data_IF_035935324311
#
_entry.id   IF_035935324311
#
_cell.length_a   1.000
_cell.length_b   1.000
_cell.length_c   1.000
_cell.angle_alpha   90.00
_cell.angle_beta   90.00
_cell.angle_gamma   90.00
#
_symmetry.space_group_name_H-M   'P 1'
#
loop_
_entity.id
_entity.type
_entity.pdbx_description
1 polymer ?
#
# COMPACT_ATOMS: atom_id res chain seq x y z
N UNK A 1 3.88 0.77 -11.11
CA UNK A 1 4.02 2.04 -12.14
C UNK A 1 4.50 1.48 -13.42
N UNK A 2 5.84 1.34 -13.46
CA UNK A 2 6.99 0.56 -14.32
C UNK A 2 6.08 -0.57 -15.23
N UNK A 3 5.69 -1.68 -14.40
CA UNK A 3 5.65 -2.90 -14.97
C UNK A 3 4.14 -2.76 -15.77
N UNK A 4 3.42 -1.90 -14.87
CA UNK A 4 1.89 -1.87 -15.32
C UNK A 4 2.15 -1.00 -17.20
N UNK A 5 3.02 0.36 -17.14
CA UNK A 5 3.11 1.17 -18.38
C UNK A 5 3.66 0.11 -19.52
N UNK A 6 4.38 -0.93 -18.82
CA UNK A 6 5.26 -1.98 -19.98
C UNK A 6 3.68 -2.74 -20.39
N UNK A 7 3.25 -2.83 -19.56
CA UNK A 7 1.58 -3.90 -19.96
C UNK A 7 0.60 -3.30 -21.00
N UNK A 8 1.41 -1.98 -21.45
CA UNK A 8 0.17 -1.06 -22.32
C UNK A 8 -0.64 -0.19 -21.69
N UNK A 9 -0.57 -0.31 -19.85
CA UNK A 9 -1.92 0.78 -19.08
C UNK A 9 -1.26 2.12 -19.27
N UNK A 10 -1.62 3.26 -19.52
CA UNK A 10 -1.36 4.60 -19.22
C UNK A 10 -1.29 5.10 -17.59
N UNK A 11 -0.27 5.27 -16.86
CA UNK A 11 -0.36 5.40 -15.43
C UNK A 11 0.52 6.85 -15.39
N UNK A 12 -0.35 7.26 -13.94
CA UNK A 12 0.08 8.13 -13.21
C UNK A 12 0.63 7.50 -11.86
N UNK A 13 1.26 8.35 -11.86
CA UNK A 13 2.26 7.86 -10.15
C UNK A 13 2.33 9.36 -9.18
N UNK A 14 1.76 9.36 -8.25
CA UNK A 14 1.36 10.63 -7.47
C UNK A 14 1.19 10.13 -5.60
N UNK A 15 1.50 10.99 -5.15
CA UNK A 15 1.48 11.30 -3.36
C UNK A 15 0.02 11.51 -3.26
N UNK A 16 -0.59 10.79 -1.95
CA UNK A 16 -1.81 10.82 -2.24
C UNK A 16 -2.48 12.11 -1.85
N UNK A 17 -1.40 12.71 -0.92
CA UNK A 17 -1.42 14.23 -0.80
C UNK A 17 -1.84 15.27 -2.00
N UNK A 18 -1.08 14.96 -3.19
CA UNK A 18 -0.99 15.44 -4.36
C UNK A 18 -2.35 15.47 -5.14
N UNK A 19 -3.47 14.13 -4.82
CA UNK A 19 -4.48 14.23 -5.95
C UNK A 19 -5.37 14.30 -5.26
N UNK A 20 -6.51 15.17 -5.38
CA UNK A 20 -8.05 15.73 -5.61
C UNK A 20 -8.75 15.02 -5.72
N UNK A 21 -9.34 14.13 -6.63
CA UNK A 21 -9.96 13.00 -7.31
C UNK A 21 -9.23 11.93 -8.26
N UNK A 22 -10.26 11.27 -8.51
CA UNK A 22 -9.87 10.17 -9.37
C UNK A 22 -10.68 9.85 -10.35
N UNK A 23 -11.52 10.50 -10.80
CA UNK A 23 -12.38 11.49 -11.99
C UNK A 23 -11.05 10.85 -13.41
N UNK A 24 -11.81 10.14 -14.37
CA UNK A 24 -10.48 10.03 -15.71
C UNK A 24 -9.97 8.68 -15.81
N UNK A 25 -10.06 8.20 -14.10
CA UNK A 25 -9.22 7.10 -14.11
C UNK A 25 -9.79 5.59 -14.26
N UNK A 26 -9.16 4.31 -14.82
CA UNK A 26 -10.07 3.30 -15.41
C UNK A 26 -10.59 2.52 -13.62
N UNK A 27 -8.95 2.74 -13.14
CA UNK A 27 -8.92 2.26 -11.86
C UNK A 27 -7.76 2.66 -11.08
N UNK A 28 -7.83 2.63 -9.99
CA UNK A 28 -6.72 2.86 -8.94
C UNK A 28 -5.96 2.15 -7.90
N UNK A 29 -4.43 1.98 -7.83
CA UNK A 29 -4.23 1.35 -6.80
C UNK A 29 -3.81 2.25 -5.44
N UNK A 30 -4.32 2.37 -4.51
CA UNK A 30 -3.73 3.14 -3.85
C UNK A 30 -2.43 2.10 -2.03
N UNK A 31 -1.43 2.97 -2.28
CA UNK A 31 -0.82 2.22 -1.57
C UNK A 31 -0.48 3.05 0.08
N UNK A 32 0.37 2.59 1.19
CA UNK A 32 0.30 3.06 2.25
C UNK A 32 1.47 2.40 3.27
N UNK A 33 2.44 2.70 3.89
CA UNK A 33 3.08 1.99 4.95
C UNK A 33 2.44 2.38 6.39
N UNK A 34 3.05 1.53 6.84
CA UNK A 34 2.47 1.37 8.36
C UNK A 34 3.32 2.19 9.08
N UNK A 35 2.17 2.72 10.72
CA UNK A 35 2.65 3.39 11.45
C UNK A 35 1.70 3.27 12.37
N UNK A 36 2.55 2.68 13.45
CA UNK A 36 1.71 2.64 15.00
C UNK A 36 0.36 1.48 14.32
N UNK A 37 0.54 0.62 13.61
CA UNK A 37 -0.62 -0.32 13.35
C UNK A 37 -1.74 0.05 12.06
N UNK A 38 -1.60 1.27 11.58
CA UNK A 38 -2.62 1.70 10.64
C UNK A 38 -2.07 2.46 9.30
N UNK A 39 -2.17 2.81 8.41
CA UNK A 39 -2.13 3.03 7.52
C UNK A 39 -1.79 4.43 7.79
N UNK A 40 -1.09 5.38 6.95
CA UNK A 40 -0.59 6.64 6.76
C UNK A 40 -2.10 7.56 7.12
N UNK A 41 -2.23 8.55 8.28
CA UNK A 41 -3.62 9.52 7.91
C UNK A 41 -4.10 9.80 6.09
N UNK A 42 -2.80 10.80 5.89
CA UNK A 42 -2.93 10.88 4.91
C UNK A 42 -3.90 9.76 3.10
N UNK A 43 -3.51 8.66 3.74
CA UNK A 43 -4.08 7.63 2.64
C UNK A 43 -5.53 7.13 3.01
N UNK A 44 -5.56 7.18 4.43
CA UNK A 44 -6.60 6.71 5.04
C UNK A 44 -7.81 8.05 4.62
N UNK A 45 -7.61 9.47 4.59
CA UNK A 45 -8.27 10.19 4.44
C UNK A 45 -8.13 10.24 2.68
N UNK A 46 -7.39 9.96 2.22
CA UNK A 46 -7.68 10.11 0.69
C UNK A 46 -9.05 9.16 0.39
N UNK A 47 -8.66 7.74 0.97
CA UNK A 47 -9.78 6.57 0.70
C UNK A 47 -11.49 7.50 1.49
N UNK A 48 -11.29 7.84 2.57
CA UNK A 48 -12.96 8.69 3.09
C UNK A 48 -13.19 9.67 2.41
N UNK A 49 -12.14 10.31 1.25
CA UNK A 49 -12.63 11.41 0.72
C UNK A 49 -13.40 11.02 -0.48
N UNK A 50 -12.72 10.03 -1.52
CA UNK A 50 -13.08 9.63 -2.75
C UNK A 50 -13.45 8.16 -2.84
N UNK A 51 -14.64 8.00 -1.66
CA UNK A 51 -15.16 6.34 -1.28
C UNK A 51 -16.28 6.28 -2.48
N UNK A 52 -16.86 7.36 -2.87
CA UNK A 52 -17.86 6.97 -3.63
C UNK A 52 -17.54 6.59 -5.15
N UNK A 53 -16.68 7.45 -5.46
CA UNK A 53 -15.94 6.82 -7.21
C UNK A 53 -15.35 5.78 -6.81
N UNK A 54 -14.56 5.43 -5.40
CA UNK A 54 -13.45 4.44 -5.34
C UNK A 54 -14.66 3.17 -5.68
N UNK A 55 -15.58 2.61 -5.10
CA UNK A 55 -16.33 2.01 -4.77
C UNK A 55 -16.88 1.63 -5.96
N UNK A 56 -17.07 2.89 -7.40
CA UNK A 56 -17.38 2.08 -8.33
C UNK A 56 -16.27 2.29 -9.98
N UNK A 57 -15.33 1.79 -8.95
CA UNK A 57 -14.12 1.58 -9.85
C UNK A 57 -13.07 0.23 -9.79
N UNK A 58 -12.29 -0.57 -10.53
CA UNK A 58 -11.53 -1.13 -9.81
C UNK A 58 -10.87 -0.74 -8.62
N UNK A 59 -10.62 -1.25 -7.71
CA UNK A 59 -9.49 -0.33 -6.76
C UNK A 59 -8.76 -1.80 -5.77
N UNK A 60 -7.52 -1.60 -6.13
CA UNK A 60 -6.64 -2.39 -5.35
C UNK A 60 -5.61 -1.72 -4.41
N UNK A 61 -5.49 -2.38 -3.27
CA UNK A 61 -4.45 -2.03 -1.98
C UNK A 61 -2.92 -3.00 -2.17
N UNK A 62 -1.85 -1.89 -1.88
CA UNK A 62 -0.72 -2.57 -1.10
C UNK A 62 -0.48 -1.78 0.46
N UNK A 63 0.18 -2.58 0.96
CA UNK A 63 0.17 -1.49 2.19
C UNK A 63 2.27 -2.40 2.46
N UNK A 64 2.93 -1.60 2.52
CA UNK A 64 4.26 -1.33 2.95
C UNK A 64 4.37 -2.01 4.88
N UNK A 65 5.07 -2.88 5.38
CA UNK A 65 5.48 -2.93 6.64
C UNK A 65 6.83 -3.50 6.82
N UNK A 66 6.83 -3.67 8.16
CA UNK A 66 8.14 -4.24 8.45
C UNK A 66 7.94 -5.33 9.76
N UNK A 67 6.80 -5.25 10.46
CA UNK A 67 6.29 -5.87 11.08
C UNK A 67 5.05 -7.56 11.05
N UNK A 68 5.49 -8.48 11.70
CA UNK A 68 4.40 -9.54 11.16
C UNK A 68 4.68 -10.04 9.69
N UNK A 69 5.69 -10.46 9.15
CA UNK A 69 6.21 -10.44 8.34
C UNK A 69 6.30 -12.20 7.66
N UNK A 70 6.13 -12.54 8.40
CA UNK A 70 5.54 -14.22 9.20
C UNK A 70 4.59 -14.69 8.07
N UNK A 71 4.29 -15.97 7.39
CA UNK A 71 3.39 -16.52 6.95
C UNK A 71 2.45 -17.30 7.57
N UNK A 72 2.45 -17.13 8.58
CA UNK A 72 1.72 -17.73 10.24
C UNK A 72 0.20 -17.16 10.43
N UNK A 73 -0.66 -17.52 10.68
CA UNK A 73 -1.68 -17.08 11.00
C UNK A 73 -2.06 -15.41 11.73
N UNK A 74 -1.49 -15.42 12.67
CA UNK A 74 -1.17 -14.72 13.54
C UNK A 74 -0.48 -13.61 12.78
N UNK A 75 0.40 -13.90 12.10
CA UNK A 75 1.26 -12.49 11.33
C UNK A 75 -0.20 -11.88 9.90
N UNK A 76 -1.07 -12.99 9.35
CA UNK A 76 -2.11 -12.72 8.85
C UNK A 76 -3.14 -11.52 9.28
N UNK A 77 -3.56 -12.02 10.90
CA UNK A 77 -4.53 -11.10 11.36
C UNK A 77 -4.15 -10.27 11.29
N UNK A 78 -2.86 -9.55 11.84
CA UNK A 78 -2.00 -8.68 12.25
C UNK A 78 -2.17 -7.61 11.29
N UNK A 79 -1.72 -8.25 10.07
CA UNK A 79 -1.72 -7.36 8.67
C UNK A 79 -3.30 -7.13 8.45
N UNK A 80 -4.10 -7.40 8.66
CA UNK A 80 -5.70 -7.21 8.18
C UNK A 80 -6.16 -6.49 9.12
N UNK A 81 -5.90 -6.42 10.11
CA UNK A 81 -6.09 -5.26 11.07
C UNK A 81 -5.55 -4.24 10.90
N UNK A 82 -4.58 -3.75 9.62
CA UNK A 82 -3.26 -2.19 9.44
C UNK A 82 -4.88 -1.46 8.14
N UNK A 83 -5.30 -2.55 7.82
CA UNK A 83 -6.49 -2.14 6.69
C UNK A 83 -7.60 -2.05 7.28
N UNK A 84 -8.13 -2.16 8.46
CA UNK A 84 -9.40 -2.43 8.40
C UNK A 84 -10.10 -1.12 8.06
N UNK A 85 -9.40 0.02 8.72
CA UNK A 85 -10.55 1.25 8.32
C UNK A 85 -11.04 1.51 7.15
N UNK A 86 -10.01 0.97 6.32
CA UNK A 86 -9.91 1.65 4.64
C UNK A 86 -10.81 0.76 3.82
N UNK A 87 -11.00 -0.80 4.32
CA UNK A 87 -11.59 -1.77 4.37
C UNK A 87 -13.33 -1.74 4.45
N UNK A 88 -13.51 -1.25 5.50
CA UNK A 88 -14.97 -0.82 5.30
C UNK A 88 -15.54 0.26 4.88
N UNK A 89 -14.59 1.03 4.34
CA UNK A 89 -15.05 1.90 3.18
C UNK A 89 -15.37 1.66 1.76
N UNK A 90 -13.86 0.97 1.52
CA UNK A 90 -13.42 0.44 0.06
C UNK A 90 -12.88 -0.60 -0.04
N UNK A 91 -14.21 -2.04 -0.68
CA UNK A 91 -13.46 -2.94 -0.47
C UNK A 91 -12.33 -3.44 -1.70
N UNK A 92 -11.50 -3.77 -1.89
CA UNK A 92 -10.24 -3.70 -2.62
C UNK A 92 -10.32 -5.45 -3.68
N UNK A 93 -10.10 -5.28 -5.01
CA UNK A 93 -10.49 -6.47 -5.59
C UNK A 93 -9.10 -7.14 -5.47
N UNK A 94 -8.05 -6.59 -4.91
CA UNK A 94 -6.88 -7.36 -4.51
C UNK A 94 -6.21 -6.66 -3.62
N UNK A 95 -5.70 -7.14 -2.13
CA UNK A 95 -4.68 -6.59 -1.44
C UNK A 95 -3.53 -7.29 -1.22
N UNK A 96 -2.45 -6.86 -1.35
CA UNK A 96 -0.86 -7.45 -0.91
C UNK A 96 -0.42 -6.46 0.10
N UNK A 97 0.31 -7.12 0.93
CA UNK A 97 1.34 -6.33 2.32
C UNK A 97 2.71 -7.18 1.51
N UNK A 98 3.50 -5.69 1.52
CA UNK A 98 5.44 -5.86 0.88
C UNK A 98 5.79 -5.54 1.93
N UNK A 99 7.14 -6.50 2.43
CA UNK A 99 7.89 -5.79 2.83
C UNK A 99 9.09 -4.50 2.61
N UNK A 100 9.09 -3.19 3.39
CA UNK A 100 9.33 -2.30 3.19
C UNK A 100 10.77 -1.78 3.29
N UNK A 101 11.19 -1.04 2.93
CA UNK A 101 12.88 -0.23 3.02
C UNK A 101 12.75 0.55 4.29
N UNK A 102 13.81 0.44 5.49
CA UNK A 102 14.00 1.31 6.65
C UNK A 102 15.47 1.69 6.37
N UNK A 103 15.15 3.39 6.37
CA UNK A 103 16.66 4.01 6.21
C UNK A 103 16.63 4.93 6.87
N UNK A 104 17.66 4.67 8.73
CA UNK A 104 17.74 5.75 9.37
C UNK A 104 17.95 6.81 9.27
N UNK A 105 18.76 6.84 8.18
CA UNK A 105 19.72 7.97 7.24
C UNK A 105 18.72 9.10 6.67
N UNK A 106 17.77 8.51 6.24
CA UNK A 106 16.56 9.38 5.70
C UNK A 106 15.48 9.67 6.58
N UNK A 107 15.51 9.37 8.07
CA UNK A 107 14.32 10.27 8.66
C UNK A 107 15.26 11.26 9.19
N UNK A 108 14.41 12.12 10.03
CA UNK A 108 14.67 13.20 11.11
C UNK A 108 15.15 12.25 12.56
N UNK A 109 15.94 12.97 13.31
CA UNK A 109 16.17 12.70 14.49
C UNK A 109 14.94 12.48 15.44
N UNK A 110 13.85 12.87 15.60
CA UNK A 110 12.77 12.30 16.24
C UNK A 110 12.20 10.94 15.66
N UNK A 111 12.27 10.49 14.20
CA UNK A 111 11.12 9.47 13.71
C UNK A 111 12.38 8.73 13.63
N UNK A 112 13.87 9.09 13.41
CA UNK A 112 15.11 7.83 13.90
C UNK A 112 14.88 7.21 15.26
N UNK A 113 15.07 8.25 16.34
CA UNK A 113 14.50 7.81 17.83
C UNK A 113 13.59 6.08 17.99
N UNK A 114 12.50 7.08 17.33
CA UNK A 114 11.16 6.32 17.59
C UNK A 114 11.53 5.09 16.42
N UNK A 115 12.01 5.21 15.76
CA UNK A 115 12.15 3.54 14.82
C UNK A 115 12.99 2.87 14.84
N UNK A 116 14.45 3.25 16.03
CA UNK A 116 15.48 2.59 16.58
C UNK A 116 14.77 1.85 17.97
N UNK A 117 13.90 2.56 18.73
CA UNK A 117 13.34 2.00 19.78
C UNK A 117 12.21 1.16 19.64
N UNK A 118 11.72 1.20 18.27
CA UNK A 118 10.51 0.02 17.51
C UNK A 118 11.26 -1.17 17.33
N UNK A 119 12.62 -0.73 16.27
CA UNK A 119 13.59 -1.93 16.44
C UNK A 119 14.35 -2.88 17.18
N UNK A 120 14.32 -2.36 18.65
CA UNK A 120 15.17 -2.84 19.48
C UNK A 120 13.91 -4.16 20.11
N UNK A 121 12.65 -3.50 20.03
CA UNK A 121 11.55 -3.99 20.79
C UNK A 121 10.99 -5.38 20.16
N UNK A 122 11.23 -4.91 18.55
CA UNK A 122 10.54 -6.25 17.79
C UNK A 122 11.54 -7.11 17.12
N UNK A 123 12.95 -6.87 17.67
CA UNK A 123 14.11 -7.77 17.27
C UNK A 123 14.26 -7.08 15.18
N UNK A 124 13.51 -6.41 14.90
CA UNK A 124 13.68 -5.43 13.58
C UNK A 124 15.19 -4.68 13.42
N UNK A 125 15.55 -5.37 11.86
CA UNK A 125 16.87 -4.23 11.88
C UNK A 125 16.62 -3.15 10.78
N UNK A 126 17.06 -1.95 10.37
CA UNK A 126 17.09 -1.24 9.72
C UNK A 126 17.61 -1.83 8.13
N UNK A 127 17.17 -1.94 7.08
CA UNK A 127 17.83 -2.63 5.06
C UNK A 127 16.32 -2.54 4.60
N UNK A 128 16.47 -2.75 3.75
CA UNK A 128 15.65 -3.06 2.08
C UNK A 128 15.19 -4.56 2.31
N UNK A 129 14.28 -4.71 2.22
CA UNK A 129 13.28 -5.96 2.45
C UNK A 129 12.80 -6.20 1.42
N UNK A 130 12.43 -5.01 0.28
CA UNK A 130 11.82 -5.00 -0.76
C UNK A 130 12.21 -6.37 -1.38
N UNK A 131 11.40 -7.53 -2.09
CA UNK A 131 11.43 -8.11 -2.75
C UNK A 131 10.50 -7.92 -4.45
N UNK A 132 11.87 -7.16 -5.23
CA UNK A 132 11.52 -6.57 -6.63
C UNK A 132 10.59 -7.73 -7.65
N UNK A 133 10.76 -8.51 -7.45
CA UNK A 133 10.68 -9.69 -8.67
C UNK A 133 8.71 -10.21 -7.88
N UNK A 134 8.62 -10.42 -6.60
CA UNK A 134 7.19 -10.19 -6.03
C UNK A 134 6.57 -8.83 -6.60
N UNK A 135 6.75 -7.59 -6.63
CA UNK A 135 6.20 -6.52 -6.89
C UNK A 135 5.40 -6.40 -8.03
N UNK A 136 6.85 -6.94 -9.26
CA UNK A 136 6.70 -7.10 -10.45
C UNK A 136 5.43 -7.67 -10.64
N UNK A 137 5.73 -8.59 -10.13
CA UNK A 137 4.48 -10.59 -10.34
C UNK A 137 3.64 -9.50 -10.48
N UNK A 138 3.01 -9.19 -8.96
CA UNK A 138 1.85 -8.76 -8.43
C UNK A 138 1.44 -7.64 -9.26
N UNK A 139 2.20 -6.26 -9.91
CA UNK A 139 2.01 -5.75 -10.77
C UNK A 139 1.15 -5.84 -11.71
N UNK A 140 1.90 -7.00 -12.45
CA UNK A 140 1.52 -7.61 -13.92
C UNK A 140 0.12 -8.24 -13.55
N UNK A 141 -0.16 -8.80 -12.31
CA UNK A 141 -1.27 -9.90 -12.46
C UNK A 141 -2.06 -8.62 -12.18
N UNK A 142 -2.34 -7.30 -11.66
CA UNK A 142 -3.22 -6.47 -11.99
C UNK A 142 -3.90 -6.00 -12.97
N UNK A 143 -2.87 -5.59 -14.01
CA UNK A 143 -3.45 -6.07 -15.33
C UNK A 143 -4.92 -6.47 -15.85
N UNK A 144 -5.13 -7.51 -16.18
CA UNK A 144 -6.28 -8.05 -16.08
C UNK A 144 -7.37 -7.59 -14.81
N UNK A 145 -7.29 -7.86 -13.59
CA UNK A 145 -7.92 -7.50 -12.52
C UNK A 145 -8.40 -6.36 -12.79
N UNK A 146 -8.03 -5.19 -13.26
CA UNK A 146 -8.21 -3.51 -13.51
C UNK A 146 -8.64 -3.16 -14.66
N UNK A 147 -8.69 -4.30 -15.60
CA UNK A 147 -9.50 -3.49 -16.73
C UNK A 147 -10.72 -3.70 -16.79
N UNK A 148 -11.87 -2.91 -16.39
CA UNK A 148 -12.95 -2.71 -16.75
C UNK A 148 -13.26 -3.06 -18.41
N UNK A 149 -13.23 -4.16 -18.13
CA UNK A 149 -14.01 -5.05 -19.88
C UNK A 149 -15.07 -3.93 -20.18
N UNK A 150 -14.96 -2.93 -21.00
CA UNK A 150 -16.20 -2.64 -21.99
C UNK A 150 -17.06 -3.19 -21.85
N UNK A 151 -18.44 -3.41 -20.88
CA UNK A 151 -19.32 -3.69 -21.31
C UNK A 151 -20.27 -2.89 -22.50
#
# INVERSE_FOLDING_TARGET
GEALRANGATVDVRAVKDVRDVNGYAAVIIGSAIRMGSWLPEAVEFVKRNQTQLRQMPTAFFTCHRLNTDDDATSRQAREAYTAPVRQIVTPKTEIFFSGAMDYAKLNFVDRTLAKAVAQSTNSSEGDYRNWDVIRAWAESLAPTLNKMKA
#
